data_IF_806485189504
#
_entry.id   IF_806485189504
#
_cell.length_a   1.000
_cell.length_b   1.000
_cell.length_c   1.000
_cell.angle_alpha   90.00
_cell.angle_beta   90.00
_cell.angle_gamma   90.00
#
_symmetry.space_group_name_H-M   'P 1'
#
loop_
_entity.id
_entity.type
_entity.pdbx_description
1 polymer ?
#
# COMPACT_ATOMS: atom_id res chain seq x y z
N UNK A 1 -24.19 9.57 -14.37
CA UNK A 1 -22.84 9.28 -15.24
C UNK A 1 -22.01 8.98 -14.34
N UNK A 2 -21.20 7.32 -14.08
CA UNK A 2 -20.14 7.70 -12.86
C UNK A 2 -19.15 7.98 -13.25
N UNK A 3 -18.25 8.92 -12.50
CA UNK A 3 -17.12 9.48 -12.78
C UNK A 3 -16.03 8.71 -12.71
N UNK A 4 -14.86 8.21 -13.26
CA UNK A 4 -13.51 6.99 -13.07
C UNK A 4 -12.70 7.92 -12.46
N UNK A 5 -12.19 9.11 -12.90
CA UNK A 5 -11.29 9.67 -12.42
C UNK A 5 -11.14 9.76 -10.79
N UNK A 6 -9.77 9.23 -10.45
CA UNK A 6 -9.14 9.54 -9.15
C UNK A 6 -9.10 10.37 -8.20
N UNK A 7 -9.95 10.77 -7.01
CA UNK A 7 -9.47 12.10 -6.14
C UNK A 7 -8.53 11.98 -5.97
N UNK A 8 -7.63 13.23 -5.89
CA UNK A 8 -6.79 13.76 -5.31
C UNK A 8 -5.94 12.80 -3.88
N UNK A 9 -6.94 12.57 -3.21
CA UNK A 9 -6.46 11.79 -2.20
C UNK A 9 -5.75 10.23 -2.61
N UNK A 10 -6.98 9.80 -3.28
CA UNK A 10 -6.28 8.64 -4.19
C UNK A 10 -5.21 8.47 -5.49
N UNK A 11 -5.04 9.79 -5.82
CA UNK A 11 -3.67 9.56 -7.06
C UNK A 11 -2.52 10.04 -5.74
N UNK A 12 -2.53 10.61 -4.74
CA UNK A 12 -1.84 10.65 -3.78
C UNK A 12 -1.17 9.51 -3.29
N UNK A 13 -2.05 8.21 -2.85
CA UNK A 13 -2.09 6.93 -1.95
C UNK A 13 -1.33 6.51 -3.35
N UNK A 14 -1.76 6.58 -4.45
CA UNK A 14 -1.44 5.65 -6.07
C UNK A 14 0.21 6.05 -5.72
N UNK A 15 1.13 7.35 -5.50
CA UNK A 15 2.00 7.59 -5.75
C UNK A 15 2.81 6.91 -4.64
N UNK A 16 2.25 7.33 -3.53
CA UNK A 16 2.88 6.33 -2.78
C UNK A 16 3.45 5.27 -2.43
N UNK A 17 2.47 4.30 -2.61
CA UNK A 17 2.34 3.23 -3.39
C UNK A 17 3.37 2.61 -3.98
N UNK A 18 3.21 3.83 -5.21
CA UNK A 18 4.30 3.42 -6.09
C UNK A 18 5.77 3.44 -6.02
N UNK A 19 6.00 4.73 -5.45
CA UNK A 19 7.23 5.01 -4.88
C UNK A 19 7.64 3.56 -4.02
N UNK A 20 6.70 3.48 -2.79
CA UNK A 20 7.34 1.93 -2.16
C UNK A 20 7.38 0.89 -3.05
N UNK A 21 7.08 0.89 -3.93
CA UNK A 21 6.88 -0.60 -4.57
C UNK A 21 8.29 -0.56 -5.63
N UNK A 22 8.72 0.55 -6.51
CA UNK A 22 9.89 0.60 -6.66
C UNK A 22 11.11 0.86 -5.84
N UNK A 23 10.85 1.44 -4.64
CA UNK A 23 12.40 1.62 -4.27
C UNK A 23 12.34 0.33 -3.24
N UNK A 24 11.76 -0.46 -2.27
CA UNK A 24 11.68 -1.52 -1.44
C UNK A 24 11.46 -2.53 -2.45
N UNK A 25 10.10 -2.97 -2.87
CA UNK A 25 9.44 -4.20 -3.20
C UNK A 25 10.66 -4.78 -4.21
N UNK A 26 10.32 -4.15 -5.65
CA UNK A 26 11.19 -4.44 -6.78
C UNK A 26 12.42 -5.10 -6.85
N UNK A 27 13.15 -4.23 -5.81
CA UNK A 27 14.57 -5.12 -6.23
C UNK A 27 15.12 -5.98 -4.85
N UNK A 28 13.65 -6.23 -4.15
CA UNK A 28 14.03 -7.09 -3.20
C UNK A 28 13.56 -8.63 -3.95
N UNK A 29 12.44 -8.32 -4.86
CA UNK A 29 11.63 -9.31 -5.12
C UNK A 29 11.62 -10.53 -5.43
N UNK A 30 13.12 -10.46 -6.51
CA UNK A 30 13.37 -11.79 -6.84
C UNK A 30 14.24 -12.94 -5.71
N UNK A 31 14.84 -12.02 -4.85
CA UNK A 31 15.61 -12.58 -3.91
C UNK A 31 14.71 -12.98 -2.77
N UNK A 32 13.12 -12.58 -2.41
CA UNK A 32 12.46 -13.30 -1.73
C UNK A 32 11.66 -14.57 -2.56
N UNK A 33 11.44 -14.07 -3.34
CA UNK A 33 10.91 -15.29 -4.24
C UNK A 33 11.97 -16.90 -4.05
N UNK A 34 12.53 -16.44 -4.24
CA UNK A 34 14.06 -17.60 -4.68
C UNK A 34 14.21 -18.41 -2.97
N UNK A 35 14.52 -17.36 -2.46
CA UNK A 35 14.64 -18.05 -0.65
C UNK A 35 13.62 -18.60 0.09
N UNK A 36 11.98 -18.38 -0.80
CA UNK A 36 10.77 -18.54 0.11
C UNK A 36 10.68 -17.49 1.29
N UNK A 37 11.43 -16.15 1.29
CA UNK A 37 11.67 -15.54 2.57
C UNK A 37 9.83 -14.77 2.36
N UNK A 38 9.45 -14.37 3.92
CA UNK A 38 8.37 -13.79 4.38
C UNK A 38 8.63 -12.31 4.22
N UNK A 39 8.51 -11.33 3.66
CA UNK A 39 9.30 -9.76 3.64
C UNK A 39 8.43 -9.27 5.07
N UNK A 40 8.96 -9.53 6.43
CA UNK A 40 8.25 -9.40 7.17
C UNK A 40 8.89 -7.54 7.52
N UNK A 41 9.76 -7.13 7.68
CA UNK A 41 9.95 -6.10 7.65
C UNK A 41 9.53 -4.95 6.31
N UNK A 42 9.15 -5.91 5.61
CA UNK A 42 8.65 -4.71 3.89
C UNK A 42 7.27 -4.11 4.21
N UNK A 43 6.70 -5.29 5.03
CA UNK A 43 5.37 -5.52 5.28
C UNK A 43 5.12 -4.46 6.66
N UNK A 44 6.43 -4.30 7.99
CA UNK A 44 6.26 -3.15 8.78
C UNK A 44 6.26 -1.88 8.57
N UNK A 45 7.21 -1.38 7.58
CA UNK A 45 7.40 -0.05 6.60
C UNK A 45 6.02 -0.06 5.79
N UNK A 46 5.64 -0.74 5.18
CA UNK A 46 3.97 -0.35 4.32
C UNK A 46 2.97 -0.33 5.53
N UNK A 47 3.24 -1.04 6.27
CA UNK A 47 1.99 -0.53 7.67
C UNK A 47 2.32 0.79 8.42
N UNK A 48 3.62 0.80 8.27
CA UNK A 48 4.23 2.32 9.05
C UNK A 48 3.35 3.21 7.77
N UNK A 49 3.98 3.02 6.72
CA UNK A 49 3.18 4.11 5.64
C UNK A 49 1.87 4.44 5.56
N UNK A 50 0.92 3.16 6.12
CA UNK A 50 -0.44 3.42 5.91
C UNK A 50 -1.12 2.85 4.98
N UNK A 51 -0.13 2.01 3.74
CA UNK A 51 -0.46 0.98 2.64
C UNK A 51 -1.27 0.03 2.67
N UNK A 52 -1.21 -0.49 4.12
CA UNK A 52 -1.72 -1.67 4.56
C UNK A 52 -3.09 -1.70 5.11
N UNK A 53 -4.41 -2.40 5.55
CA UNK A 53 -5.38 -2.11 6.27
C UNK A 53 -6.39 -1.12 5.72
N UNK A 54 -6.35 -0.53 4.49
CA UNK A 54 -6.99 0.92 4.24
C UNK A 54 -8.42 0.64 4.29
N UNK A 55 -9.04 -0.07 4.33
CA UNK A 55 -10.51 -0.45 5.17
C UNK A 55 -10.77 -1.11 6.34
N UNK A 56 -9.98 -0.65 6.93
CA UNK A 56 -10.20 -0.60 8.62
C UNK A 56 -10.30 0.70 9.28
N UNK A 57 -11.63 0.65 9.97
CA UNK A 57 -11.98 2.00 10.46
C UNK A 57 -10.81 2.44 11.49
N UNK A 58 -10.64 4.01 11.57
CA UNK A 58 -9.06 4.20 12.31
C UNK A 58 -9.22 3.96 13.55
N UNK A 59 -10.37 4.00 14.33
CA UNK A 59 -10.53 3.68 15.67
C UNK A 59 -9.74 2.21 15.69
N UNK A 60 -9.41 1.40 15.13
CA UNK A 60 -8.92 0.16 14.90
C UNK A 60 -7.21 0.27 15.27
N UNK A 61 -7.18 1.52 14.97
CA UNK A 61 -5.62 1.84 14.33
C UNK A 61 -4.75 1.51 13.01
N UNK A 62 -5.94 1.95 11.87
CA UNK A 62 -5.86 2.26 10.98
C UNK A 62 -5.92 3.61 10.40
N UNK A 63 -5.20 3.52 9.21
CA UNK A 63 -5.41 5.14 8.67
C UNK A 63 -6.86 5.37 7.73
N UNK A 64 -7.39 6.58 7.83
CA UNK A 64 -8.77 6.61 7.67
C UNK A 64 -8.68 6.67 5.90
N UNK A 65 -9.15 5.08 4.86
CA UNK A 65 -9.59 5.30 3.19
C UNK A 65 -10.46 5.05 3.19
N UNK A 66 -10.99 5.29 2.25
CA UNK A 66 -12.55 4.90 1.86
C UNK A 66 -12.42 3.53 0.94
N UNK A 67 -13.63 2.87 0.80
CA UNK A 67 -13.22 1.12 0.46
C UNK A 67 -13.04 1.26 -1.03
N UNK A 68 -13.01 2.63 -1.98
CA UNK A 68 -12.53 2.66 -3.05
C UNK A 68 -11.69 2.79 -3.67
N UNK A 69 -10.39 2.92 -2.63
CA UNK A 69 -9.29 3.56 -2.93
C UNK A 69 -8.14 1.96 -2.40
N UNK A 70 -8.96 1.12 -2.90
CA UNK A 70 -8.42 -0.73 -2.25
C UNK A 70 -7.33 -1.01 -3.88
N UNK A 71 -8.17 -0.97 -4.69
CA UNK A 71 -8.03 -1.58 -6.08
C UNK A 71 -7.05 -0.85 -7.01
#
# INVERSE_FOLDING_TARGET
MVEFALSEEQEMLRELAHEFARDTVRPNAEHWDANSQFPTEAIAEAHALGLTNLHIPAEYGAWVWEYLTKC
#
